data_IF_795835826447
#
_entry.id   IF_795835826447
#
_cell.length_a   1.000
_cell.length_b   1.000
_cell.length_c   1.000
_cell.angle_alpha   90.00
_cell.angle_beta   90.00
_cell.angle_gamma   90.00
#
_symmetry.space_group_name_H-M   'P 1'
#
loop_
_entity.id
_entity.type
_entity.pdbx_description
1 polymer ?
#
# COMPACT_ATOMS: atom_id res chain seq x y z
N UNK A 1 10.13 -22.77 9.95
CA UNK A 1 10.03 -21.50 10.79
C UNK A 1 9.46 -20.48 9.87
N UNK A 2 8.05 -19.91 9.83
CA UNK A 2 7.86 -18.69 8.85
C UNK A 2 8.27 -17.66 8.86
N UNK A 3 8.89 -16.85 8.06
CA UNK A 3 9.49 -15.75 8.41
C UNK A 3 8.67 -14.49 8.41
N UNK A 4 9.13 -13.66 9.09
CA UNK A 4 8.27 -12.36 9.35
C UNK A 4 9.01 -11.18 8.75
N UNK A 5 8.01 -10.65 8.20
CA UNK A 5 8.67 -9.54 7.12
C UNK A 5 8.16 -8.30 7.89
N UNK A 6 8.66 -7.44 7.11
CA UNK A 6 8.36 -5.02 8.30
C UNK A 6 8.68 -4.88 6.89
N UNK A 7 7.93 -4.23 5.78
CA UNK A 7 8.02 -3.02 5.10
C UNK A 7 7.56 -1.49 5.40
N UNK A 8 8.34 -0.69 5.34
CA UNK A 8 7.95 0.58 5.19
C UNK A 8 8.47 1.31 4.29
N UNK A 9 7.15 2.18 3.54
CA UNK A 9 7.26 3.10 2.33
C UNK A 9 6.13 4.27 2.47
N UNK A 10 6.93 5.23 1.74
CA UNK A 10 6.19 6.33 1.11
C UNK A 10 5.14 6.06 -0.46
N UNK A 11 4.22 5.34 -0.35
CA UNK A 11 3.45 5.33 -1.52
C UNK A 11 3.67 6.24 -2.69
N UNK A 12 3.70 5.76 -3.82
CA UNK A 12 4.01 6.55 -4.92
C UNK A 12 2.80 5.64 -5.95
N UNK A 13 2.16 6.39 -6.66
CA UNK A 13 1.32 5.48 -7.36
C UNK A 13 1.97 5.04 -8.95
N UNK A 14 1.94 3.64 -9.63
CA UNK A 14 2.58 2.94 -10.44
C UNK A 14 4.41 2.23 -9.70
N UNK A 15 4.30 2.53 -8.70
CA UNK A 15 5.59 1.94 -8.22
C UNK A 15 5.30 0.61 -7.53
N UNK A 16 6.40 -0.44 -7.77
CA UNK A 16 6.68 -1.64 -7.13
C UNK A 16 7.21 -2.18 -5.71
N UNK A 17 6.41 -3.05 -5.05
CA UNK A 17 6.84 -2.79 -3.45
C UNK A 17 6.63 -4.07 -3.42
N UNK A 18 7.67 -5.06 -2.56
CA UNK A 18 7.34 -6.39 -1.44
C UNK A 18 6.54 -6.21 -0.77
N UNK A 19 5.58 -7.20 -0.69
CA UNK A 19 4.56 -7.81 0.10
C UNK A 19 4.66 -9.05 0.73
N UNK A 20 4.60 -9.35 1.75
CA UNK A 20 4.62 -10.77 2.39
C UNK A 20 3.26 -11.29 1.96
N UNK A 21 3.06 -12.60 2.08
CA UNK A 21 2.14 -13.36 1.26
C UNK A 21 0.68 -13.18 2.35
N UNK A 22 1.33 -13.21 3.67
CA UNK A 22 0.08 -13.16 4.67
C UNK A 22 0.62 -12.12 5.17
N UNK A 23 -0.21 -11.35 5.23
CA UNK A 23 -0.38 -9.96 5.86
C UNK A 23 -1.37 -10.11 7.12
N UNK A 24 -0.92 -9.73 8.40
CA UNK A 24 -0.70 -9.54 9.56
C UNK A 24 -1.70 -8.00 10.17
N UNK A 25 -0.53 -7.54 9.86
CA UNK A 25 -0.73 -5.54 10.63
C UNK A 25 -0.42 -4.90 9.18
N UNK A 26 -1.46 -3.85 8.92
CA UNK A 26 -1.32 -2.57 8.32
C UNK A 26 -1.49 -1.30 9.39
N UNK A 27 -0.38 -0.55 9.36
CA UNK A 27 -0.50 0.57 9.76
C UNK A 27 0.02 1.82 8.96
N UNK A 28 -0.75 3.05 8.72
CA UNK A 28 -0.39 4.17 7.95
C UNK A 28 -0.70 5.23 8.60
N UNK A 29 -0.27 6.40 8.30
CA UNK A 29 -0.12 7.55 8.90
C UNK A 29 1.21 9.16 8.18
N UNK A 30 0.83 9.62 8.24
CA UNK A 30 1.24 11.14 8.16
C UNK A 30 2.34 11.36 9.35
N UNK A 31 3.95 11.62 8.93
CA UNK A 31 4.83 12.34 9.85
C UNK A 31 5.64 13.07 9.27
N UNK A 32 6.12 13.92 10.33
CA UNK A 32 7.16 14.92 9.73
C UNK A 32 6.38 16.26 9.25
N UNK A 33 4.90 16.67 9.66
CA UNK A 33 4.26 17.64 8.98
C UNK A 33 4.72 18.53 10.37
N UNK A 34 5.27 19.53 10.32
CA UNK A 34 4.83 21.08 11.56
C UNK A 34 3.38 21.44 10.98
N UNK A 35 3.22 22.93 11.65
CA UNK A 35 2.06 23.19 11.73
C UNK A 35 1.43 23.79 9.76
N UNK A 36 2.17 23.85 8.77
CA UNK A 36 2.81 23.68 7.89
C UNK A 36 2.32 23.25 6.42
N UNK A 37 1.55 21.38 7.21
CA UNK A 37 1.20 20.32 6.41
C UNK A 37 2.37 19.79 5.31
N UNK A 38 3.69 19.97 5.57
CA UNK A 38 4.25 19.44 4.81
C UNK A 38 5.08 17.60 5.40
N UNK A 39 3.73 17.30 5.75
CA UNK A 39 4.14 15.87 6.54
C UNK A 39 4.14 14.61 4.98
N UNK A 40 5.27 13.98 5.41
CA UNK A 40 5.00 12.27 4.70
C UNK A 40 4.27 11.20 4.50
N UNK A 41 3.36 10.62 4.17
CA UNK A 41 2.69 9.86 4.27
C UNK A 41 3.38 8.37 4.34
N UNK A 42 3.60 7.82 5.25
CA UNK A 42 3.99 6.40 5.62
C UNK A 42 3.00 5.41 5.70
N UNK A 43 3.27 4.34 4.79
CA UNK A 43 2.80 2.93 5.08
C UNK A 43 3.61 1.95 5.83
N UNK A 44 2.77 1.33 6.76
CA UNK A 44 3.79 0.26 7.32
C UNK A 44 3.04 -1.13 7.29
N UNK A 45 4.00 -2.39 6.42
CA UNK A 45 3.04 -3.76 6.37
C UNK A 45 3.68 -4.38 7.13
N UNK A 46 3.56 -5.44 8.08
CA UNK A 46 3.81 -6.48 8.57
C UNK A 46 3.30 -8.35 8.40
N UNK A 47 4.03 -8.70 8.16
CA UNK A 47 3.27 -10.44 7.61
C UNK A 47 4.53 -11.29 7.58
N UNK A 48 3.98 -12.01 7.55
CA UNK A 48 4.68 -13.33 7.02
C UNK A 48 4.92 -14.36 5.55
N UNK A 49 5.44 -15.20 5.78
CA UNK A 49 5.36 -15.92 4.18
C UNK A 49 5.94 -16.23 3.17
N UNK A 50 6.46 -16.02 2.33
CA UNK A 50 7.29 -15.11 1.04
C UNK A 50 6.53 -13.87 0.92
N UNK A 51 7.64 -13.31 -0.16
CA UNK A 51 7.43 -11.70 -0.27
C UNK A 51 7.37 -12.20 -1.96
N UNK A 52 6.04 -11.28 -2.05
CA UNK A 52 5.50 -11.11 -3.48
C UNK A 52 5.58 -10.11 -3.98
N UNK A 53 5.71 -9.30 -5.63
CA UNK A 53 5.68 -8.10 -5.91
C UNK A 53 4.50 -7.39 -6.35
N UNK A 54 4.12 -6.33 -5.65
CA UNK A 54 3.17 -5.77 -6.11
C UNK A 54 2.75 -4.35 -6.01
N UNK A 55 1.95 -3.68 -7.40
CA UNK A 55 2.10 -2.60 -8.17
C UNK A 55 1.42 -1.68 -6.57
N UNK A 56 1.94 -0.43 -6.58
CA UNK A 56 0.97 0.46 -5.66
C UNK A 56 0.07 1.41 -6.53
N UNK A 57 -1.54 1.55 -5.92
CA UNK A 57 -2.52 1.96 -6.69
C UNK A 57 -3.08 2.97 -6.25
N UNK A 58 -3.37 4.27 -6.38
CA UNK A 58 -4.46 5.24 -5.57
C UNK A 58 -5.34 5.58 -6.24
N UNK A 59 -6.63 5.57 -5.52
CA UNK A 59 -7.79 6.44 -6.17
C UNK A 59 -8.23 7.32 -5.07
N UNK A 60 -8.94 8.25 -5.51
CA UNK A 60 -10.10 8.97 -4.65
C UNK A 60 -10.65 7.96 -3.31
N UNK A 61 -11.28 8.28 -2.31
CA UNK A 61 -12.14 7.29 -1.59
C UNK A 61 -13.64 7.80 -2.17
N UNK A 62 -14.54 6.48 -2.18
CA UNK A 62 -15.54 6.71 -2.49
C UNK A 62 -16.08 7.13 -4.34
N UNK A 63 -14.67 6.75 -5.30
CA UNK A 63 -15.30 7.06 -6.09
C UNK A 63 -15.15 6.09 -7.46
N UNK A 64 -14.33 5.11 -6.80
CA UNK A 64 -14.24 3.87 -8.00
C UNK A 64 -13.67 2.48 -6.82
N UNK A 65 -14.35 1.36 -7.60
CA UNK A 65 -14.43 -0.08 -7.02
C UNK A 65 -12.79 -0.40 -7.45
N UNK A 66 -12.53 -0.75 -6.24
CA UNK A 66 -11.00 -1.45 -6.27
C UNK A 66 -11.61 -2.86 -6.58
N UNK A 67 -10.32 -2.99 -7.34
CA UNK A 67 -10.51 -4.93 -8.21
C UNK A 67 -10.64 -5.97 -7.01
N UNK A 68 -10.51 -6.98 -7.13
CA UNK A 68 -11.08 -8.31 -6.09
C UNK A 68 -9.98 -8.19 -5.70
N UNK A 69 -8.67 -8.87 -6.37
CA UNK A 69 -7.48 -8.90 -6.19
C UNK A 69 -6.21 -8.20 -5.30
N UNK A 70 -6.94 -7.42 -5.21
CA UNK A 70 -6.33 -5.45 -4.63
C UNK A 70 -6.12 -6.07 -2.94
N UNK A 71 -4.68 -5.41 -2.14
CA UNK A 71 -4.89 -5.61 -1.29
C UNK A 71 -4.58 -4.43 -0.88
N UNK A 72 -5.33 -3.55 -0.24
CA UNK A 72 -5.80 -2.54 0.24
C UNK A 72 -5.14 -2.03 1.94
N UNK A 73 -3.60 -0.83 1.38
CA UNK A 73 -2.70 -0.85 2.10
C UNK A 73 -3.08 0.20 3.20
N UNK A 74 -4.13 0.99 3.28
CA UNK A 74 -4.12 2.47 3.83
C UNK A 74 -5.12 3.43 3.13
N UNK A 75 -5.18 4.27 4.10
CA UNK A 75 -6.13 5.54 3.52
C UNK A 75 -5.49 6.79 4.28
N UNK A 76 -5.11 7.64 3.26
CA UNK A 76 -4.44 9.66 3.90
C UNK A 76 -5.86 9.77 3.90
N UNK A 77 -6.67 10.50 4.91
CA UNK A 77 -7.32 11.37 5.21
C UNK A 77 -6.91 12.68 4.75
N UNK A 78 -5.52 13.03 5.17
CA UNK A 78 -5.31 14.40 4.47
C UNK A 78 -5.82 14.97 2.96
N UNK A 79 -5.32 13.58 2.02
CA UNK A 79 -5.53 13.70 0.81
C UNK A 79 -6.54 12.86 -0.07
N UNK A 80 -7.70 12.68 1.21
CA UNK A 80 -8.99 11.87 0.85
C UNK A 80 -8.69 10.53 0.13
N UNK A 81 -7.35 9.99 0.02
CA UNK A 81 -6.59 8.89 -1.55
C UNK A 81 -6.64 7.48 -0.22
N UNK A 82 -6.87 6.64 -1.60
CA UNK A 82 -7.19 5.39 -0.38
C UNK A 82 -5.96 4.80 -2.01
N UNK A 83 -4.98 3.95 -0.80
CA UNK A 83 -3.68 3.21 -1.68
C UNK A 83 -4.17 2.01 -1.83
N UNK A 84 -3.79 1.30 -2.47
CA UNK A 84 -3.95 -0.29 -2.85
C UNK A 84 -2.68 -1.22 -3.22
N UNK A 85 -2.55 -2.64 -3.04
CA UNK A 85 -1.33 -2.86 -4.16
C UNK A 85 -2.46 -4.00 -4.61
N UNK A 86 -1.80 -4.18 -6.22
CA UNK A 86 -2.15 -5.54 -7.19
C UNK A 86 -1.16 -6.09 -7.46
N UNK A 87 -1.54 -7.25 -7.35
CA UNK A 87 0.00 -8.25 -7.44
C UNK A 87 0.33 -7.67 -9.11
N UNK A 88 1.68 -7.59 -9.16
CA UNK A 88 2.48 -7.43 -10.66
C UNK A 88 1.46 -8.14 -11.62
N UNK A 89 1.36 -9.45 -11.47
CA UNK A 89 1.24 -10.94 -12.43
C UNK A 89 -0.64 -10.09 -13.12
N UNK A 90 -0.99 -9.47 -12.27
CA UNK A 90 -2.86 -8.50 -12.65
C UNK A 90 -3.01 -7.34 -13.03
N UNK A 91 -1.66 -6.88 -12.67
CA UNK A 91 -1.41 -5.30 -13.34
C UNK A 91 -0.92 -5.57 -15.02
N UNK A 92 -0.04 -6.35 -15.04
CA UNK A 92 -0.07 -6.45 -16.68
C UNK A 92 -0.79 -6.96 -17.77
N UNK A 93 -2.20 -7.32 -17.02
CA UNK A 93 -3.40 -7.95 -17.74
C UNK A 93 -4.08 -7.35 -18.86
N UNK A 94 -3.46 -6.57 -19.03
CA UNK A 94 -4.34 -5.94 -20.69
C UNK A 94 -3.69 -6.37 -22.39
N UNK A 95 -3.67 -7.06 -22.47
CA UNK A 95 -4.15 -7.09 -24.05
C UNK A 95 -3.90 -5.95 -24.96
#
# INVERSE_FOLDING_TARGET
>A
MTEVFSIVFTPSAGTTIELPSEIGRKDCGHYGGGQRGDGTFKISVVGRGKKSEYVVLSNDVGHTEVEGDSEILGTDVADETLWYAVPISAYGGGE
#
